data_IF_505001507844
#
_entry.id   IF_505001507844
#
_cell.length_a   1.000
_cell.length_b   1.000
_cell.length_c   1.000
_cell.angle_alpha   90.00
_cell.angle_beta   90.00
_cell.angle_gamma   90.00
#
_symmetry.space_group_name_H-M   'P 1'
#
loop_
_entity.id
_entity.type
_entity.pdbx_description
1 polymer ?
#
# COMPACT_ATOMS: atom_id res chain seq x y z
N UNK A 1 -19.32 38.48 22.19
CA UNK A 1 -18.38 36.98 21.83
C UNK A 1 -19.38 36.39 21.07
N UNK A 2 -18.65 35.60 19.54
CA UNK A 2 -18.39 34.85 18.82
C UNK A 2 -18.71 33.00 19.60
N UNK A 3 -20.28 32.96 19.42
CA UNK A 3 -19.67 31.73 19.40
C UNK A 3 -19.17 30.43 18.34
N UNK A 4 -18.10 29.60 19.02
CA UNK A 4 -17.84 28.95 17.72
C UNK A 4 -19.20 27.82 17.22
N UNK A 5 -19.58 27.78 15.94
CA UNK A 5 -20.29 26.92 15.40
C UNK A 5 -19.65 25.57 15.03
N UNK A 6 -20.11 24.69 15.30
CA UNK A 6 -19.84 22.96 15.00
C UNK A 6 -20.64 22.57 13.94
N UNK A 7 -20.29 22.12 12.91
CA UNK A 7 -20.51 21.73 11.93
C UNK A 7 -20.02 20.04 11.45
N UNK A 8 -20.88 19.34 11.41
CA UNK A 8 -20.64 17.94 11.17
C UNK A 8 -20.09 17.64 9.93
N UNK A 9 -19.14 17.62 9.20
CA UNK A 9 -18.65 16.68 8.18
C UNK A 9 -18.77 15.33 8.16
N UNK A 10 -19.46 14.62 7.62
CA UNK A 10 -19.20 13.40 6.72
C UNK A 10 -18.10 13.17 6.74
N UNK A 11 -17.57 11.61 6.47
CA UNK A 11 -16.62 10.83 5.97
C UNK A 11 -16.82 10.45 4.48
N UNK A 12 -16.01 11.46 3.50
CA UNK A 12 -16.46 11.04 2.39
C UNK A 12 -16.56 9.77 1.96
N UNK A 13 -17.26 9.51 0.67
CA UNK A 13 -16.90 7.87 -0.26
C UNK A 13 -16.27 8.05 -1.13
N UNK A 14 -15.66 6.85 -0.94
CA UNK A 14 -14.15 6.43 -1.85
C UNK A 14 -14.39 5.68 -3.40
N UNK A 15 -14.00 5.68 -4.63
CA UNK A 15 -14.32 4.85 -5.58
C UNK A 15 -13.87 3.92 -5.82
N UNK A 16 -13.98 2.92 -5.58
CA UNK A 16 -12.95 1.73 -6.31
C UNK A 16 -13.17 0.90 -7.41
N UNK A 17 -12.68 0.33 -7.71
CA UNK A 17 -12.93 -0.87 -8.90
C UNK A 17 -14.49 -0.96 -9.23
N UNK A 18 -14.93 -0.95 -10.37
CA UNK A 18 -16.23 -1.58 -10.76
C UNK A 18 -17.11 -0.23 -10.60
N UNK A 19 -16.39 0.85 -10.35
CA UNK A 19 -17.53 1.88 -9.70
C UNK A 19 -18.18 1.88 -7.88
N UNK A 20 -17.72 0.78 -7.52
CA UNK A 20 -18.00 0.36 -6.13
C UNK A 20 -17.24 1.83 -5.47
N UNK A 21 -18.19 1.98 -4.29
CA UNK A 21 -17.75 2.46 -2.72
C UNK A 21 -17.87 2.26 -1.85
N UNK A 22 -16.38 2.59 -0.69
CA UNK A 22 -16.48 2.56 0.38
C UNK A 22 -15.83 3.60 1.11
N UNK A 23 -16.04 3.70 2.84
CA UNK A 23 -15.39 4.72 3.13
C UNK A 23 -14.34 4.37 3.87
N UNK A 24 -13.84 3.20 4.28
CA UNK A 24 -12.40 2.72 4.80
C UNK A 24 -11.85 1.76 3.09
N UNK A 25 -10.49 2.68 3.40
CA UNK A 25 -9.93 2.29 1.95
C UNK A 25 -9.07 0.95 2.13
N UNK A 26 -9.15 0.52 2.83
CA UNK A 26 -8.80 -1.17 3.09
C UNK A 26 -9.84 -1.70 2.52
N UNK A 27 -10.93 -1.55 3.52
CA UNK A 27 -12.25 -2.50 2.58
C UNK A 27 -12.67 -2.30 1.37
N UNK A 28 -12.23 -1.04 0.71
CA UNK A 28 -12.29 -0.86 -0.75
C UNK A 28 -11.70 -1.56 -1.63
N UNK A 29 -9.95 -1.74 -0.97
CA UNK A 29 -8.80 -2.10 -1.89
C UNK A 29 -9.10 -3.82 -1.91
N UNK A 30 -9.86 -4.37 -0.45
CA UNK A 30 -9.97 -5.51 -0.34
C UNK A 30 -10.84 -6.37 -0.88
N UNK A 31 -12.11 -5.49 -1.28
CA UNK A 31 -13.37 -5.89 -1.99
C UNK A 31 -13.38 -5.62 -3.44
N UNK A 32 -13.01 -4.35 -3.47
CA UNK A 32 -13.27 -4.34 -4.67
C UNK A 32 -11.78 -3.82 -6.04
N UNK A 33 -11.24 -3.61 -5.21
CA UNK A 33 -9.45 -3.64 -5.76
C UNK A 33 -9.26 -2.10 -6.36
N UNK A 34 -8.35 -1.38 -6.69
CA UNK A 34 -8.54 -0.17 -7.27
C UNK A 34 -9.47 0.36 -8.19
N UNK A 35 -9.25 1.61 -8.03
CA UNK A 35 -9.99 2.27 -9.08
C UNK A 35 -9.74 2.00 -10.36
N UNK A 36 -8.68 1.93 -11.05
CA UNK A 36 -8.25 1.89 -12.03
C UNK A 36 -7.35 0.74 -12.23
N UNK A 37 -7.54 -0.84 -12.56
CA UNK A 37 -6.24 -1.23 -12.35
C UNK A 37 -5.55 -1.78 -13.51
N UNK A 38 -5.89 -1.46 -14.58
CA UNK A 38 -5.92 -1.79 -15.81
C UNK A 38 -4.21 -1.27 -16.40
N UNK A 39 -4.56 0.35 -15.21
CA UNK A 39 -3.36 1.41 -15.83
C UNK A 39 -1.74 0.41 -14.96
N UNK A 40 -1.92 -0.21 -13.91
CA UNK A 40 -0.80 -0.16 -12.90
C UNK A 40 -0.20 -1.77 -12.76
N UNK A 41 -0.85 -2.37 -14.06
CA UNK A 41 -0.55 -3.81 -14.18
C UNK A 41 0.76 -4.04 -14.44
N UNK A 42 1.86 -5.09 -13.81
CA UNK A 42 2.80 -5.19 -15.17
C UNK A 42 3.97 -5.75 -13.96
N UNK A 43 5.29 -6.06 -14.31
CA UNK A 43 6.14 -5.99 -13.56
C UNK A 43 7.08 -4.35 -13.48
N UNK A 44 7.63 -3.96 -11.74
CA UNK A 44 8.14 -2.91 -11.31
C UNK A 44 9.09 -3.46 -11.08
N UNK A 45 10.28 -2.42 -11.74
CA UNK A 45 11.34 -2.48 -11.20
C UNK A 45 11.95 -1.47 -9.97
N UNK A 46 12.66 -1.83 -9.17
CA UNK A 46 12.68 -1.01 -7.93
C UNK A 46 14.12 -0.79 -7.35
N UNK A 47 14.30 0.71 -7.43
CA UNK A 47 15.97 0.76 -6.81
C UNK A 47 15.82 1.56 -5.30
N UNK A 48 16.45 1.18 -4.62
CA UNK A 48 16.42 1.34 -3.27
C UNK A 48 18.04 1.99 -3.05
N UNK A 49 17.60 3.70 -2.18
CA UNK A 49 18.95 4.05 -1.81
C UNK A 49 19.01 4.03 -0.42
N UNK A 50 19.66 3.75 0.67
CA UNK A 50 19.93 4.16 2.16
C UNK A 50 21.42 2.97 2.11
N UNK A 51 21.49 3.11 3.65
CA UNK A 51 22.64 2.32 4.30
C UNK A 51 22.57 0.35 4.38
N UNK A 52 23.27 -0.39 3.92
CA UNK A 52 23.09 -1.37 3.86
C UNK A 52 21.88 -2.05 4.95
N UNK A 53 21.36 -2.32 6.17
CA UNK A 53 20.80 -2.62 6.87
C UNK A 53 19.55 -2.08 6.83
N UNK A 54 19.45 -0.98 6.21
CA UNK A 54 17.91 -0.26 5.79
C UNK A 54 17.54 -0.84 4.54
N UNK A 55 18.59 -0.98 3.57
CA UNK A 55 18.14 -1.70 2.22
C UNK A 55 17.56 -2.96 2.25
N UNK A 56 18.25 -4.22 2.88
CA UNK A 56 17.68 -5.46 3.57
C UNK A 56 16.42 -4.96 4.29
N UNK A 57 15.82 -4.66 5.40
CA UNK A 57 14.87 -4.36 5.85
C UNK A 57 13.87 -3.52 4.48
N UNK A 58 14.40 -2.87 3.89
CA UNK A 58 13.31 -2.18 2.65
C UNK A 58 12.85 -3.86 1.52
N UNK A 59 13.71 -4.42 1.45
CA UNK A 59 13.21 -5.42 0.30
C UNK A 59 12.82 -6.69 1.13
N UNK A 60 13.03 -6.89 2.99
CA UNK A 60 11.93 -7.73 3.49
C UNK A 60 10.80 -7.49 3.35
N UNK A 61 10.15 -5.83 3.78
CA UNK A 61 9.24 -5.29 3.70
C UNK A 61 8.33 -5.64 2.52
N UNK A 62 9.40 -5.16 1.26
CA UNK A 62 8.61 -5.61 0.02
C UNK A 62 7.71 -7.26 -0.40
N UNK A 63 9.02 -7.54 -0.35
CA UNK A 63 8.77 -9.20 0.46
C UNK A 63 7.54 -9.90 0.65
N UNK A 64 7.42 -9.01 2.21
CA UNK A 64 6.18 -9.24 2.78
C UNK A 64 4.97 -9.01 1.86
N UNK A 65 4.85 -7.42 1.52
CA UNK A 65 3.46 -7.03 0.94
C UNK A 65 3.42 -7.45 -0.23
N UNK A 66 4.37 -8.00 -1.18
CA UNK A 66 3.90 -8.88 -2.66
C UNK A 66 3.05 -9.49 -2.48
N UNK A 67 2.94 -10.50 -1.20
CA UNK A 67 2.10 -11.59 -1.08
C UNK A 67 0.95 -10.98 0.07
N UNK A 68 -0.37 -12.53 0.20
CA UNK A 68 -1.00 -11.93 0.81
C UNK A 68 0.04 -12.41 2.60
N UNK A 69 -1.08 -10.86 3.33
CA UNK A 69 -0.65 -10.96 5.01
C UNK A 69 -2.31 -10.79 5.28
N UNK A 70 -2.25 -12.34 6.49
CA UNK A 70 -3.42 -12.66 6.85
C UNK A 70 -3.08 -12.18 8.30
N UNK A 71 -3.93 -11.34 8.39
CA UNK A 71 -4.48 -10.80 9.85
C UNK A 71 -5.01 -12.22 11.23
N UNK A 72 -3.93 -12.54 12.13
CA UNK A 72 -3.69 -13.74 12.99
C UNK A 72 -5.32 -13.05 14.01
N UNK A 73 -5.63 -11.76 14.24
CA UNK A 73 -6.54 -11.59 14.95
C UNK A 73 -7.76 -11.72 14.03
N UNK A 74 -8.83 -11.98 14.64
CA UNK A 74 -10.02 -12.16 14.09
C UNK A 74 -11.05 -11.17 14.30
N UNK A 75 -10.18 -9.89 14.90
CA UNK A 75 -11.26 -8.26 14.62
C UNK A 75 -11.43 -8.38 13.55
N UNK A 76 -12.95 -8.37 13.46
CA UNK A 76 -13.32 -7.49 12.01
C UNK A 76 -12.52 -6.18 11.22
N UNK A 77 -12.04 -5.33 12.43
CA UNK A 77 -11.66 -3.75 12.21
C UNK A 77 -10.16 -3.94 11.72
N UNK A 78 -9.44 -5.52 11.06
CA UNK A 78 -8.22 -5.44 10.17
C UNK A 78 -8.38 -6.55 9.59
N UNK A 79 -8.86 -6.12 8.43
CA UNK A 79 -9.27 -6.57 7.45
C UNK A 79 -7.70 -7.45 6.82
N UNK A 80 -7.66 -8.79 6.35
CA UNK A 80 -6.52 -9.23 5.61
C UNK A 80 -6.30 -8.06 4.22
N UNK A 81 -5.09 -8.73 3.82
CA UNK A 81 -3.93 -7.48 2.83
C UNK A 81 -3.80 -8.71 1.96
N UNK A 82 -4.44 -8.78 0.71
CA UNK A 82 -4.42 -9.77 -0.46
C UNK A 82 -2.87 -10.15 -0.96
N UNK A 83 -2.40 -8.79 -0.66
CA UNK A 83 -0.86 -8.92 -1.62
C UNK A 83 -0.46 -7.70 -2.62
N UNK A 84 0.38 -6.95 -2.77
CA UNK A 84 0.64 -5.97 -4.22
C UNK A 84 0.18 -6.96 -5.28
N UNK A 85 0.29 -7.93 -5.64
CA UNK A 85 0.14 -8.61 -6.73
C UNK A 85 -1.19 -8.74 -7.25
N UNK A 86 -1.86 -9.70 -6.05
CA UNK A 86 -3.72 -9.51 -6.67
C UNK A 86 -4.52 -8.41 -6.13
N UNK A 87 -4.05 -7.45 -5.44
CA UNK A 87 -4.29 -6.14 -4.93
C UNK A 87 -4.62 -5.18 -6.59
N UNK A 88 -3.65 -5.08 -6.66
CA UNK A 88 -3.01 -4.27 -8.01
C UNK A 88 -2.37 -4.76 -9.77
N UNK A 89 -2.37 -5.97 -9.01
CA UNK A 89 -1.53 -6.62 -10.80
C UNK A 89 -0.29 -6.36 -10.47
N UNK A 90 0.44 -5.72 -9.72
CA UNK A 90 1.72 -5.60 -9.92
C UNK A 90 2.36 -6.61 -9.35
N UNK A 91 3.93 -6.92 -10.27
CA UNK A 91 4.61 -8.05 -9.26
C UNK A 91 6.11 -6.90 -9.20
N UNK A 92 6.83 -7.50 -7.93
CA UNK A 92 7.62 -6.67 -7.97
C UNK A 92 9.09 -7.65 -8.90
N UNK A 93 9.69 -7.12 -9.48
CA UNK A 93 11.18 -8.18 -10.02
C UNK A 93 12.37 -8.23 -8.63
N UNK A 94 11.99 -8.62 -8.05
CA UNK A 94 13.19 -9.27 -6.83
C UNK A 94 14.15 -9.36 -7.36
N UNK A 95 14.85 -10.35 -8.61
CA UNK A 95 16.28 -10.85 -9.13
C UNK A 95 17.03 -9.48 -9.72
N UNK A 96 16.17 -7.95 -9.21
CA UNK A 96 17.12 -7.40 -10.32
C UNK A 96 16.65 -5.83 -9.53
N UNK A 97 16.79 -6.02 -8.17
CA UNK A 97 16.65 -4.71 -7.53
C UNK A 97 18.43 -4.05 -7.04
N UNK A 98 18.35 -2.42 -7.79
CA UNK A 98 19.01 -1.81 -7.58
C UNK A 98 19.28 -1.19 -6.09
N UNK A 99 20.65 -1.33 -5.67
CA UNK A 99 20.82 -0.59 -4.65
C UNK A 99 21.72 -0.08 -4.80
N UNK A 100 21.69 1.15 -4.13
CA UNK A 100 22.46 2.76 -3.53
C UNK A 100 23.04 2.48 -2.32
N UNK A 101 24.11 2.64 -1.88
CA UNK A 101 24.57 3.23 -0.77
C UNK A 101 24.54 4.69 -0.58
N UNK A 102 24.35 5.07 0.99
CA UNK A 102 24.46 6.28 1.22
C UNK A 102 25.42 6.60 2.13
N UNK A 103 26.68 7.28 2.40
CA UNK A 103 27.55 7.60 2.62
C UNK A 103 27.02 8.72 3.60
N UNK A 104 27.81 8.46 4.93
CA UNK A 104 27.11 9.97 6.27
C UNK A 104 27.90 10.74 5.59
N UNK A 105 28.82 11.27 4.91
CA UNK A 105 29.25 12.21 4.34
C UNK A 105 28.95 13.28 3.09
N UNK A 106 27.65 12.26 2.88
CA UNK A 106 27.15 13.05 1.57
C UNK A 106 25.72 13.01 1.68
N UNK A 107 25.09 13.42 3.05
CA UNK A 107 23.68 13.93 3.43
C UNK A 107 24.30 15.30 3.75
#
# INVERSE_FOLDING_TARGET
MIEPTLKYISEPSLTFGSGQTAIDPRDGLMLFGPFDHKRIKGVRNIGIIGSANLRRKMIDYLKRIHGPIVNGDLSIARPNFPGLESTFGISINFDNIIQLDIKQKDI
#
